data_IF_337330657996
#
_entry.id   IF_337330657996
#
_cell.length_a   1.000
_cell.length_b   1.000
_cell.length_c   1.000
_cell.angle_alpha   90.00
_cell.angle_beta   90.00
_cell.angle_gamma   90.00
#
_symmetry.space_group_name_H-M   'P 1'
#
loop_
_entity.id
_entity.type
_entity.pdbx_description
1 polymer ?
#
# COMPACT_ATOMS: atom_id res chain seq x y z
N UNK A 1 2.79 -12.20 16.21
CA UNK A 1 2.27 -10.61 16.00
C UNK A 1 0.91 -10.44 14.16
N UNK A 2 -0.30 -10.09 15.10
CA UNK A 2 -1.33 -10.06 14.34
C UNK A 2 -1.46 -9.67 13.27
N UNK A 3 -2.09 -10.58 11.82
CA UNK A 3 -1.65 -10.22 10.51
C UNK A 3 -2.30 -8.89 10.66
N UNK A 4 -1.59 -7.78 10.34
CA UNK A 4 -1.74 -6.29 9.22
C UNK A 4 -2.32 -6.85 8.00
N UNK A 5 -3.76 -6.82 8.05
CA UNK A 5 -4.62 -7.84 7.31
C UNK A 5 -4.28 -6.94 5.86
N UNK A 6 -3.78 -7.50 4.82
CA UNK A 6 -3.01 -7.31 3.00
C UNK A 6 -4.12 -6.37 2.97
N UNK A 7 -5.52 -6.79 3.34
CA UNK A 7 -6.53 -5.70 3.02
C UNK A 7 -6.67 -3.96 3.70
N UNK A 8 -6.23 -4.02 5.07
CA UNK A 8 -5.57 -2.92 4.90
C UNK A 8 -4.75 -2.26 4.33
N UNK A 9 -3.49 -2.74 4.05
CA UNK A 9 -2.16 -1.99 3.35
C UNK A 9 -3.15 -1.80 1.70
N UNK A 10 -3.49 -2.46 0.92
CA UNK A 10 -4.64 -2.34 -0.08
C UNK A 10 -5.63 -1.26 0.51
N UNK A 11 -6.65 -1.25 0.57
CA UNK A 11 -7.64 0.14 1.20
C UNK A 11 -6.53 0.87 1.16
N UNK A 12 -5.35 1.49 1.98
CA UNK A 12 -4.59 2.23 2.26
C UNK A 12 -4.03 2.79 0.74
N UNK A 13 -3.54 2.26 -0.19
CA UNK A 13 -3.57 2.19 -1.60
C UNK A 13 -4.03 2.58 -2.11
N UNK A 14 -5.86 2.04 -2.41
CA UNK A 14 -6.85 2.76 -2.61
C UNK A 14 -7.47 4.46 -2.33
N UNK A 15 -7.03 4.36 -1.02
CA UNK A 15 -7.13 5.76 -0.85
C UNK A 15 -7.02 6.83 -1.10
N UNK A 16 -5.20 6.50 -0.83
CA UNK A 16 -4.07 7.01 -2.21
C UNK A 16 -4.91 7.39 -3.67
N UNK A 17 -4.63 6.48 -3.99
CA UNK A 17 -5.20 6.77 -5.48
C UNK A 17 -6.62 7.13 -5.46
N UNK A 18 -7.12 7.29 -4.77
CA UNK A 18 -8.42 7.70 -5.06
C UNK A 18 -8.36 9.35 -4.92
N UNK A 19 -7.60 9.77 -4.26
CA UNK A 19 -7.11 11.45 -3.82
C UNK A 19 -6.41 11.86 -4.87
N UNK A 20 -6.39 10.67 -6.00
CA UNK A 20 -5.42 11.23 -7.20
C UNK A 20 -4.14 11.33 -7.30
N UNK A 21 -3.39 10.40 -5.96
CA UNK A 21 -1.62 10.29 -5.90
C UNK A 21 -1.49 9.11 -6.91
N UNK A 22 -0.37 8.87 -8.05
CA UNK A 22 0.10 8.30 -8.49
C UNK A 22 -0.05 6.92 -7.72
N UNK A 23 -0.03 5.78 -8.82
CA UNK A 23 0.65 4.41 -8.24
C UNK A 23 2.02 4.06 -7.80
N UNK A 24 2.68 4.47 -8.50
CA UNK A 24 4.18 4.78 -7.59
C UNK A 24 4.29 5.60 -6.32
N UNK A 25 3.45 6.33 -6.34
CA UNK A 25 3.45 7.23 -4.95
C UNK A 25 3.01 7.01 -3.96
N UNK A 26 1.69 6.35 -4.01
CA UNK A 26 0.66 5.20 -3.02
C UNK A 26 1.34 4.14 -2.82
N UNK A 27 2.11 3.56 -3.77
CA UNK A 27 2.67 1.97 -2.97
C UNK A 27 4.02 2.63 -1.97
N UNK A 28 4.61 4.05 -2.66
CA UNK A 28 6.08 3.99 -2.01
C UNK A 28 5.74 4.50 -0.32
N UNK A 29 4.46 5.84 -0.53
CA UNK A 29 3.69 5.90 1.28
C UNK A 29 3.02 4.68 1.59
N UNK A 30 2.78 3.69 1.09
CA UNK A 30 2.06 2.41 1.60
C UNK A 30 3.62 1.90 2.40
N UNK A 31 4.35 1.67 1.56
CA UNK A 31 5.52 0.78 2.04
C UNK A 31 5.91 1.36 2.94
N UNK A 32 6.48 2.90 3.04
CA UNK A 32 6.77 3.26 4.60
C UNK A 32 6.07 3.37 5.20
N UNK A 33 4.92 3.32 5.75
CA UNK A 33 3.52 3.67 6.34
C UNK A 33 3.48 1.92 7.26
N UNK A 34 4.14 1.35 6.11
CA UNK A 34 3.80 -0.28 6.96
C UNK A 34 5.10 -1.22 7.24
N UNK A 35 6.13 -0.76 6.54
CA UNK A 35 7.20 -1.32 6.71
C UNK A 35 7.57 -2.80 5.42
N UNK A 36 7.04 -2.53 4.79
CA UNK A 36 6.33 -3.62 3.63
C UNK A 36 7.34 -3.44 2.37
N UNK A 37 7.80 -4.07 1.59
CA UNK A 37 8.55 -3.68 0.28
C UNK A 37 7.81 -3.49 -0.95
N UNK A 38 8.08 -2.57 -1.46
CA UNK A 38 7.01 -2.05 -2.97
C UNK A 38 6.97 -3.26 -3.87
N UNK A 39 8.04 -4.09 -4.07
CA UNK A 39 8.01 -5.27 -4.75
C UNK A 39 6.69 -5.89 -4.59
N UNK A 40 6.22 -6.46 -3.20
CA UNK A 40 5.41 -7.09 -2.11
C UNK A 40 4.27 -6.96 -2.58
N UNK A 41 3.82 -5.02 -2.61
CA UNK A 41 2.66 -4.43 -2.49
C UNK A 41 2.33 -4.35 -4.38
N UNK A 42 2.88 -4.39 -5.44
CA UNK A 42 2.81 -4.65 -5.98
C UNK A 42 2.27 -6.10 -6.22
N UNK A 43 2.90 -7.13 -5.98
CA UNK A 43 2.33 -8.29 -6.17
C UNK A 43 1.19 -8.72 -5.76
N UNK A 44 0.58 -8.22 -5.10
CA UNK A 44 -0.47 -7.91 -4.49
C UNK A 44 -1.54 -7.40 -4.53
N UNK A 45 -1.21 -5.72 -5.62
CA UNK A 45 -2.30 -5.25 -6.23
C UNK A 45 -2.48 -5.66 -7.28
#
# INVERSE_FOLDING_TARGET
MGATSWLIIIAHVFLLLAEGMSKSDAVSKASERFGVSKSEIFSRL
#
